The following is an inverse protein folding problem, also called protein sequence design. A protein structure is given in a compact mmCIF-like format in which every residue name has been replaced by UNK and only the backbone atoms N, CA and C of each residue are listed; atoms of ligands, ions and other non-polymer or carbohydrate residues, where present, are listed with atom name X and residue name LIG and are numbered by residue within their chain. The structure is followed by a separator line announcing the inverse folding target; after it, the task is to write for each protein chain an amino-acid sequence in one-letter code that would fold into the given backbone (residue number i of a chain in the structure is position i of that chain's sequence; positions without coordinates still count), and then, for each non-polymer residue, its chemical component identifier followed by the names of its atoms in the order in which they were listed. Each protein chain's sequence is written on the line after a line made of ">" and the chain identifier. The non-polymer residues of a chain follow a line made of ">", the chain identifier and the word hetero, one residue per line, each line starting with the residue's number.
data_IF_279790663699
#
_entry.id   IF_279790663699
#
_cell.length_a   1.000
_cell.length_b   1.000
_cell.length_c   1.000
_cell.angle_alpha   90.00
_cell.angle_beta   90.00
_cell.angle_gamma   90.00
#
_symmetry.space_group_name_H-M   'P 1'
#
loop_
_entity.id
_entity.type
_entity.pdbx_description
1 polymer ?
#
# COMPACT_ATOMS: atom_id res chain seq x y z
N UNK A 1 9.80 16.07 -8.87
CA UNK A 1 10.92 17.14 -8.47
C UNK A 1 12.07 16.76 -7.72
N UNK A 2 12.52 15.34 -7.83
CA UNK A 2 14.01 15.13 -8.49
C UNK A 2 14.31 14.87 -9.78
N UNK A 3 13.06 15.39 -10.48
CA UNK A 3 13.33 15.45 -12.36
C UNK A 3 13.79 16.82 -12.70
N UNK A 4 13.48 17.66 -11.85
CA UNK A 4 13.17 19.50 -11.89
C UNK A 4 14.76 19.32 -11.31
N UNK A 5 15.32 19.15 -10.66
CA UNK A 5 16.60 19.16 -9.93
C UNK A 5 17.64 18.27 -11.04
N UNK A 6 17.48 17.90 -11.50
CA UNK A 6 18.19 17.47 -12.69
C UNK A 6 18.51 17.77 -13.67
N UNK A 7 17.39 19.03 -14.48
CA UNK A 7 17.00 19.57 -15.30
C UNK A 7 17.24 21.34 -15.51
N UNK A 8 18.58 21.46 -15.64
CA UNK A 8 19.45 22.38 -15.58
C UNK A 8 20.78 22.69 -15.04
N UNK A 9 21.28 21.48 -15.26
CA UNK A 9 23.21 21.37 -15.09
C UNK A 9 23.98 22.74 -15.93
N UNK A 10 23.44 23.10 -16.93
CA UNK A 10 24.01 23.94 -17.57
C UNK A 10 23.34 25.53 -18.25
N UNK A 11 22.33 25.24 -17.69
CA UNK A 11 21.21 26.50 -17.98
C UNK A 11 19.84 26.60 -17.30
N UNK A 12 18.86 27.08 -17.61
CA UNK A 12 17.53 27.04 -16.96
C UNK A 12 16.81 25.78 -17.83
N UNK A 13 16.54 24.78 -16.59
CA UNK A 13 16.13 23.61 -16.92
C UNK A 13 14.39 23.96 -16.93
N UNK A 14 13.86 22.63 -17.89
CA UNK A 14 12.28 23.29 -17.82
C UNK A 14 11.58 22.23 -17.84
N UNK A 15 11.10 21.91 -16.83
CA UNK A 15 10.08 20.70 -16.68
C UNK A 15 8.66 20.64 -17.29
N UNK A 16 7.90 19.97 -17.99
CA UNK A 16 6.41 20.18 -18.26
C UNK A 16 5.47 19.12 -17.46
N UNK A 17 4.72 19.11 -17.17
CA UNK A 17 3.69 18.46 -16.24
C UNK A 17 2.31 18.49 -16.98
N UNK A 18 2.16 17.24 -17.76
CA UNK A 18 1.11 16.86 -18.08
C UNK A 18 -0.15 15.62 -17.63
N UNK A 19 -1.58 16.38 -17.37
CA UNK A 19 -2.33 16.58 -16.41
C UNK A 19 -3.50 16.61 -16.95
N UNK A 20 -4.77 15.64 -15.95
CA UNK A 20 -6.33 16.24 -16.37
C UNK A 20 -6.86 16.99 -14.81
N UNK A 21 -6.05 16.99 -14.45
CA UNK A 21 -6.19 17.64 -12.90
C UNK A 21 -5.16 19.08 -12.54
N UNK A 22 -5.30 20.15 -13.62
CA UNK A 22 -4.08 21.39 -13.59
C UNK A 22 -4.55 22.29 -12.35
N UNK A 23 -5.54 22.19 -11.99
CA UNK A 23 -6.07 23.22 -10.90
C UNK A 23 -6.08 21.98 -9.17
N UNK A 24 -5.71 21.12 -9.18
CA UNK A 24 -4.93 20.43 -7.90
C UNK A 24 -4.20 20.54 -7.16
N UNK A 25 -4.78 21.36 -6.09
CA UNK A 25 -3.21 21.83 -4.98
C UNK A 25 -2.24 21.21 -4.95
N UNK A 26 -1.97 20.25 -4.87
CA UNK A 26 -0.29 19.45 -4.71
C UNK A 26 0.32 19.67 -5.65
N UNK A 27 -0.76 19.75 -6.94
CA UNK A 27 0.21 19.70 -8.30
C UNK A 27 0.84 21.25 -8.63
N UNK A 28 0.18 22.12 -7.82
CA UNK A 28 0.35 23.90 -8.27
C UNK A 28 1.25 24.03 -7.44
N UNK A 29 1.43 23.05 -5.87
CA UNK A 29 2.31 23.21 -4.97
C UNK A 29 3.90 22.57 -5.25
N UNK A 30 3.56 21.44 -6.02
CA UNK A 30 5.06 21.08 -6.83
C UNK A 30 4.97 21.58 -8.07
N UNK A 31 4.49 22.49 -8.69
CA UNK A 31 5.21 23.18 -9.31
C UNK A 31 5.68 24.52 -8.99
N UNK A 32 5.18 25.14 -8.02
CA UNK A 32 6.24 25.91 -7.45
C UNK A 32 7.36 25.92 -7.27
N UNK A 33 7.76 24.29 -6.37
CA UNK A 33 8.69 24.46 -6.05
C UNK A 33 8.56 24.41 -4.13
N UNK A 34 7.96 24.50 -3.81
CA UNK A 34 7.78 24.97 -2.39
C UNK A 34 7.39 23.45 -1.70
N UNK A 35 8.36 22.66 -1.66
CA UNK A 35 8.34 21.15 -0.97
C UNK A 35 8.17 21.66 0.63
N UNK A 36 8.13 22.70 1.13
CA UNK A 36 8.06 22.61 2.43
C UNK A 36 6.63 22.39 2.54
N UNK A 37 5.91 23.38 1.85
CA UNK A 37 4.15 23.61 1.63
C UNK A 37 3.52 21.73 1.35
N UNK A 38 3.98 21.73 0.71
CA UNK A 38 3.74 19.86 -0.58
C UNK A 38 4.06 19.04 0.58
N UNK A 39 4.83 19.26 1.49
CA UNK A 39 5.09 18.04 2.33
C UNK A 39 4.15 18.12 3.39
N UNK A 40 3.53 19.60 4.07
CA UNK A 40 2.84 19.27 5.05
C UNK A 40 1.18 19.66 5.02
N UNK A 41 1.07 19.54 3.55
CA UNK A 41 -0.84 19.17 2.71
C UNK A 41 -0.37 17.34 2.89
N UNK A 42 0.85 17.02 2.41
CA UNK A 42 0.45 15.16 2.53
C UNK A 42 0.47 14.95 3.78
N UNK A 43 1.51 14.98 4.57
CA UNK A 43 1.49 14.99 5.61
C UNK A 43 -0.02 14.95 6.76
N UNK A 44 -0.69 16.12 6.41
CA UNK A 44 -2.13 16.23 7.14
C UNK A 44 -3.17 15.05 6.53
N UNK A 45 -3.12 14.88 5.01
CA UNK A 45 -3.98 14.17 4.53
C UNK A 45 -3.73 12.55 5.55
N UNK A 46 -2.53 11.89 5.48
CA UNK A 46 -1.72 10.92 5.93
C UNK A 46 -2.56 11.06 7.31
N UNK A 47 -1.98 11.64 7.97
CA UNK A 47 -2.81 11.83 9.48
C UNK A 47 -4.21 11.62 9.77
N UNK A 48 -4.97 12.27 8.42
CA UNK A 48 -6.69 12.06 8.35
C UNK A 48 -6.85 10.60 8.22
N UNK A 49 -6.06 10.21 7.60
CA UNK A 49 -6.33 8.69 7.34
C UNK A 49 -5.94 7.41 8.15
N UNK A 50 -5.21 8.09 9.23
CA UNK A 50 -4.21 7.15 9.94
C UNK A 50 -3.13 6.43 9.05
N UNK A 51 -2.57 7.02 8.13
CA UNK A 51 -1.72 6.72 7.33
C UNK A 51 0.39 6.75 8.04
N UNK A 52 1.03 5.99 7.65
CA UNK A 52 2.17 6.23 8.29
C UNK A 52 2.75 7.53 7.60
N UNK A 53 3.40 8.87 8.76
CA UNK A 53 3.88 7.99 9.94
C UNK A 53 2.93 8.19 11.39
N UNK A 54 1.92 8.20 11.02
CA UNK A 54 0.97 8.25 11.89
C UNK A 54 0.09 7.32 12.35
N UNK A 55 0.13 6.28 11.57
CA UNK A 55 -0.38 4.89 11.81
C UNK A 55 0.41 3.59 11.44
N UNK A 56 0.01 2.60 11.55
CA UNK A 56 0.58 1.13 10.95
C UNK A 56 0.49 0.29 10.07
N UNK A 57 0.56 -0.25 8.79
CA UNK A 57 0.65 -0.91 8.04
C UNK A 57 1.08 -2.39 8.07
N UNK A 58 0.23 -3.40 7.35
CA UNK A 58 0.81 -4.84 6.65
C UNK A 58 -0.15 -4.56 5.90
N UNK A 59 0.82 -5.43 4.70
CA UNK A 59 0.04 -5.55 3.34
C UNK A 59 0.38 -7.19 3.16
N UNK A 60 -0.85 -7.97 3.65
CA UNK A 60 -0.74 -9.26 2.63
C UNK A 60 -1.04 -9.40 1.10
N UNK A 61 0.00 -10.25 0.41
CA UNK A 61 0.16 -10.06 -0.78
C UNK A 61 0.16 -11.59 -1.36
N UNK A 62 -0.99 -12.16 -2.24
CA UNK A 62 -0.74 -13.78 -2.54
C UNK A 62 -1.05 -13.43 -3.92
N UNK A 63 0.13 -14.33 -4.44
CA UNK A 63 -0.22 -14.77 -6.03
C UNK A 63 -0.44 -16.45 -6.59
N UNK A 64 -1.28 -16.59 -7.55
CA UNK A 64 -1.91 -17.87 -7.68
C UNK A 64 -1.91 -17.89 -9.23
N UNK A 65 -2.20 -19.29 -9.37
CA UNK A 65 -2.50 -19.62 -11.29
C UNK A 65 -3.65 -19.26 -11.41
N UNK A 66 -4.77 -19.30 -10.25
CA UNK A 66 -6.12 -18.28 -10.89
C UNK A 66 -6.24 -17.06 -9.59
N UNK A 67 -7.36 -16.99 -10.05
CA UNK A 67 -7.67 -15.31 -9.30
C UNK A 67 -8.52 -15.79 -8.33
N UNK A 68 -9.35 -16.97 -8.34
CA UNK A 68 -10.28 -18.23 -7.26
C UNK A 68 -9.25 -18.78 -5.97
N UNK A 69 -8.21 -18.94 -6.42
CA UNK A 69 -7.13 -19.81 -5.43
C UNK A 69 -6.35 -18.23 -4.92
N UNK A 70 -6.06 -17.40 -5.16
CA UNK A 70 -4.94 -16.48 -4.56
C UNK A 70 -6.29 -15.45 -3.43
N UNK A 71 -7.53 -15.15 -4.22
CA UNK A 71 -8.80 -15.05 -3.44
C UNK A 71 -9.63 -15.68 -2.76
N UNK A 72 -9.20 -17.04 -2.38
CA UNK A 72 -10.09 -17.94 -1.37
C UNK A 72 -8.80 -18.01 -0.60
N UNK A 73 -7.33 -18.35 -0.37
CA UNK A 73 -6.67 -17.96 0.76
C UNK A 73 -6.78 -16.59 1.38
N UNK A 74 -6.51 -15.38 1.56
CA UNK A 74 -7.08 -14.68 1.63
C UNK A 74 -8.05 -14.23 2.36
N UNK A 75 -9.41 -14.85 1.99
CA UNK A 75 -10.83 -14.86 2.09
C UNK A 75 -10.60 -15.28 3.46
N UNK A 76 -9.57 -16.59 3.37
CA UNK A 76 -9.80 -17.37 4.58
C UNK A 76 -8.99 -16.63 5.79
N UNK A 77 -8.40 -16.25 5.54
CA UNK A 77 -7.38 -15.43 6.56
C UNK A 77 -8.13 -14.18 6.90
N UNK A 78 -9.09 -13.41 6.01
CA UNK A 78 -9.53 -12.14 6.46
C UNK A 78 -10.88 -12.94 7.51
N UNK A 79 -11.74 -13.85 7.53
CA UNK A 79 -12.14 -14.89 8.28
C UNK A 79 -11.52 -14.95 9.86
N UNK A 80 -10.41 -14.74 10.34
CA UNK A 80 -9.94 -14.77 11.47
C UNK A 80 -9.90 -13.94 12.21
N UNK A 81 -10.32 -13.89 13.68
CA UNK A 81 -10.70 -12.87 14.53
C UNK A 81 -9.41 -12.02 14.44
N UNK A 82 -9.58 -10.80 15.26
CA UNK A 82 -8.26 -9.93 15.03
C UNK A 82 -8.47 -8.65 16.23
N UNK A 83 -7.28 -8.26 17.05
CA UNK A 83 -7.79 -7.25 17.58
C UNK A 83 -8.83 -6.40 16.84
N UNK A 84 -9.30 -5.52 18.02
CA UNK A 84 -10.43 -4.73 17.53
C UNK A 84 -10.31 -3.41 17.44
N UNK A 85 -9.22 -3.27 17.70
CA UNK A 85 -8.37 -1.83 16.57
C UNK A 85 -7.77 -1.97 15.42
N UNK A 86 -7.47 -2.76 14.72
CA UNK A 86 -7.00 -3.86 13.68
C UNK A 86 -7.65 -3.55 12.53
N UNK A 87 -7.65 -2.57 11.69
CA UNK A 87 -9.42 -2.84 10.58
C UNK A 87 -8.02 -3.34 9.46
N UNK A 88 -8.82 -4.03 9.15
CA UNK A 88 -8.63 -5.29 7.82
C UNK A 88 -9.45 -4.24 6.08
N UNK A 89 -9.02 -4.01 5.34
CA UNK A 89 -9.17 -3.96 3.88
C UNK A 89 -9.01 -4.58 3.15
N UNK A 90 -10.00 -5.09 2.24
CA UNK A 90 -10.07 -5.98 1.33
C UNK A 90 -10.32 -7.89 1.81
N UNK A 91 -9.97 -8.86 1.03
CA UNK A 91 -9.18 -8.92 0.18
C UNK A 91 -9.91 -8.26 -1.33
N UNK A 92 -9.03 -7.50 -1.80
CA UNK A 92 -9.33 -7.54 -3.36
C UNK A 92 -8.07 -8.10 -4.43
N UNK A 93 -8.50 -7.73 -5.66
CA UNK A 93 -7.35 -7.62 -6.72
C UNK A 93 -6.57 -7.00 -6.79
N UNK A 94 -4.99 -7.39 -6.78
CA UNK A 94 -3.92 -6.38 -7.01
C UNK A 94 -4.44 -5.20 -8.23
N UNK A 95 -4.08 -3.89 -7.52
CA UNK A 95 -3.49 -3.32 -9.07
C UNK A 95 -3.19 -3.66 -10.65
N UNK A 96 -2.10 -4.39 -10.30
CA UNK A 96 -1.60 -5.25 -11.27
C UNK A 96 -1.82 -6.87 -11.39
N UNK A 97 -3.25 -6.98 -11.69
CA UNK A 97 -4.18 -8.23 -11.29
C UNK A 97 -2.88 -9.26 -11.94
N UNK A 98 -2.68 -9.43 -13.14
CA UNK A 98 -1.54 -10.11 -13.56
C UNK A 98 -0.08 -9.67 -13.78
N UNK A 99 0.41 -11.00 -13.33
CA UNK A 99 1.98 -10.63 -13.47
C UNK A 99 2.58 -11.74 -14.08
N UNK A 100 3.49 -12.21 -14.97
CA UNK A 100 4.62 -13.68 -14.67
C UNK A 100 3.06 -14.76 -14.81
N UNK A 101 2.07 -14.39 -15.50
CA UNK A 101 1.02 -15.50 -15.17
C UNK A 101 0.38 -15.69 -14.55
N UNK A 102 0.55 -15.00 -12.84
CA UNK A 102 -0.01 -15.48 -12.00
C UNK A 102 -1.02 -14.56 -11.61
N UNK A 103 -2.21 -14.57 -10.96
CA UNK A 103 -3.12 -13.50 -10.93
C UNK A 103 -2.62 -12.88 -9.21
N UNK A 104 -2.86 -11.97 -9.35
CA UNK A 104 -2.29 -11.20 -7.73
C UNK A 104 -3.69 -10.83 -6.61
N UNK A 105 -4.09 -10.77 -5.55
CA UNK A 105 -4.52 -10.14 -4.65
C UNK A 105 -3.59 -9.90 -3.09
N UNK A 106 -4.62 -8.48 -2.99
CA UNK A 106 -4.06 -8.53 -1.93
C UNK A 106 -4.92 -7.88 -0.62
N UNK A 107 -4.89 -7.65 0.44
CA UNK A 107 -5.42 -7.49 1.42
C UNK A 107 -4.69 -6.97 2.69
N UNK A 108 -4.58 -5.42 3.49
CA UNK A 108 -3.88 -4.64 4.10
C UNK A 108 -4.58 -4.26 5.79
N UNK A 109 -4.15 -4.42 6.48
CA UNK A 109 -4.32 -4.23 7.71
C UNK A 109 -3.72 -2.88 8.03
N UNK A 110 -4.67 -2.15 8.51
CA UNK A 110 -4.05 -0.71 9.38
C UNK A 110 -4.69 -0.71 11.19
N UNK A 111 -3.48 0.24 11.52
CA UNK A 111 -3.41 0.16 12.96
C UNK A 111 -3.10 1.18 13.32
N UNK A 112 -4.22 2.11 14.48
CA UNK A 112 -3.31 3.53 14.94
C UNK A 112 -1.89 2.93 15.38
N UNK A 113 -2.18 1.95 16.38
CA UNK A 113 -0.88 1.19 17.22
C UNK A 113 -0.27 -0.04 16.92
N UNK A 114 1.02 0.04 16.93
CA UNK A 114 1.74 -0.77 15.99
C UNK A 114 1.89 -2.23 17.38
N UNK A 115 1.59 -2.13 18.30
CA UNK A 115 1.28 -3.90 19.19
C UNK A 115 0.21 -4.74 18.85
N UNK A 116 -0.88 -4.24 18.50
CA UNK A 116 -2.19 -4.76 18.21
C UNK A 116 -1.98 -5.03 16.59
N UNK A 117 -1.11 -4.45 15.95
CA UNK A 117 -0.66 -4.87 14.59
C UNK A 117 -0.04 -6.07 14.62
N UNK A 118 0.78 -6.09 15.60
CA UNK A 118 1.94 -7.07 15.43
C UNK A 118 1.56 -8.29 15.84
N UNK A 119 0.03 -7.89 17.01
CA UNK A 119 -0.43 -9.22 17.53
C UNK A 119 -1.49 -9.95 15.93
N UNK A 120 -2.01 -9.18 15.51
CA UNK A 120 -2.44 -9.46 14.41
C UNK A 120 -1.40 -10.33 13.23
N UNK A 121 -0.75 -9.64 12.91
CA UNK A 121 0.77 -10.30 12.28
C UNK A 121 1.05 -11.45 12.73
N UNK A 122 1.17 -11.78 13.93
CA UNK A 122 1.53 -12.66 14.05
C UNK A 122 0.62 -14.09 13.99
N UNK A 123 -1.07 -13.89 14.76
CA UNK A 123 -1.91 -14.87 14.25
C UNK A 123 -1.95 -15.22 12.67
N UNK A 124 -2.17 -14.13 12.11
CA UNK A 124 -2.29 -14.20 10.70
C UNK A 124 -1.03 -15.15 9.92
N UNK A 125 0.08 -15.11 10.26
CA UNK A 125 1.11 -15.68 9.74
C UNK A 125 1.01 -17.02 9.77
N UNK A 126 0.42 -17.33 11.49
CA UNK A 126 0.25 -19.05 11.94
C UNK A 126 -0.40 -19.33 10.93
N UNK A 127 -1.93 -18.83 10.83
CA UNK A 127 -2.73 -19.53 9.98
C UNK A 127 -2.20 -19.54 8.42
N UNK A 128 -1.66 -18.65 8.20
CA UNK A 128 -1.31 -18.61 6.64
C UNK A 128 -0.14 -20.01 6.28
N UNK A 129 0.30 -20.36 7.29
CA UNK A 129 1.38 -21.37 7.07
C UNK A 129 0.39 -23.07 7.32
N UNK A 130 -0.35 -22.61 8.02
CA UNK A 130 -0.90 -23.99 8.51
C UNK A 130 -2.40 -24.47 7.55
N UNK A 131 -2.85 -23.36 7.07
CA UNK A 131 -3.98 -23.67 5.93
C UNK A 131 -3.57 -24.48 4.45
N UNK A 132 -4.07 -25.34 4.38
CA UNK A 132 -4.17 -25.36 2.88
C UNK A 132 -4.22 -25.05 1.70
N UNK A 133 -5.12 -24.02 1.56
CA UNK A 133 -5.01 -22.63 0.39
C UNK A 133 -3.56 -22.39 0.28
N UNK A 134 -2.63 -21.45 1.35
CA UNK A 134 -1.73 -21.29 1.51
C UNK A 134 -0.62 -21.97 0.73
N UNK A 135 -0.51 -23.11 0.44
CA UNK A 135 0.42 -24.52 -0.21
C UNK A 135 -0.05 -24.29 -1.66
N UNK A 136 -1.03 -23.83 -1.82
CA UNK A 136 -1.43 -23.48 -3.70
C UNK A 136 -0.86 -22.21 -4.20
N UNK A 137 -0.58 -20.94 -3.42
CA UNK A 137 -0.14 -19.85 -3.80
C UNK A 137 1.25 -19.34 -3.26
N UNK A 138 1.53 -18.24 -3.74
CA UNK A 138 3.12 -17.70 -3.69
C UNK A 138 2.31 -16.75 -2.44
N UNK A 139 2.59 -16.16 -1.22
CA UNK A 139 2.23 -15.23 -0.50
C UNK A 139 3.09 -14.48 0.32
N UNK A 140 3.30 -13.19 0.56
CA UNK A 140 4.22 -12.66 2.04
C UNK A 140 3.44 -11.54 2.43
N UNK A 141 3.95 -10.96 3.36
CA UNK A 141 3.67 -10.17 4.34
C UNK A 141 4.60 -8.89 3.77
N UNK A 142 4.62 -7.85 3.63
CA UNK A 142 5.16 -6.48 3.65
C UNK A 142 4.60 -5.25 4.84
N UNK A 143 5.43 -5.31 6.31
CA UNK A 143 5.27 -4.52 6.84
C UNK A 143 5.47 -2.86 6.62
N UNK A 144 4.76 -1.98 7.25
CA UNK A 144 4.84 -0.56 6.73
C UNK A 144 5.14 -0.23 4.95
N UNK A 145 4.79 -0.77 4.08
CA UNK A 145 4.91 -1.12 2.73
C UNK A 145 5.22 0.34 2.20
N UNK A 146 5.85 0.35 1.28
CA UNK A 146 6.22 1.79 0.92
C UNK A 146 5.81 1.67 -0.65
N UNK A 147 5.26 0.89 -1.01
CA UNK A 147 4.81 0.78 -2.49
C UNK A 147 3.40 -0.67 -2.35
N UNK A 148 2.22 -0.22 -2.61
CA UNK A 148 0.84 -0.50 -2.66
C UNK A 148 0.50 -1.16 -3.83
N UNK A 149 1.14 -0.80 -4.61
CA UNK A 149 0.86 -1.37 -6.29
C UNK A 149 1.21 -2.92 -6.43
#
# INVERSE_FOLDING_TARGET
>A
LQVAGRSGREGKGRVLLQTRHPDHPLLQLAASGDYAALASDLLEERKMADLPPFGHLALFRCEAMSMGKAMEFLQQLAGIPLPPDVHLLGPVPAPMERRAGRYRTQMLLQCAQRAPLHQAISVLLEQARTLPAGRQCRWHLDVDPIDML
#
